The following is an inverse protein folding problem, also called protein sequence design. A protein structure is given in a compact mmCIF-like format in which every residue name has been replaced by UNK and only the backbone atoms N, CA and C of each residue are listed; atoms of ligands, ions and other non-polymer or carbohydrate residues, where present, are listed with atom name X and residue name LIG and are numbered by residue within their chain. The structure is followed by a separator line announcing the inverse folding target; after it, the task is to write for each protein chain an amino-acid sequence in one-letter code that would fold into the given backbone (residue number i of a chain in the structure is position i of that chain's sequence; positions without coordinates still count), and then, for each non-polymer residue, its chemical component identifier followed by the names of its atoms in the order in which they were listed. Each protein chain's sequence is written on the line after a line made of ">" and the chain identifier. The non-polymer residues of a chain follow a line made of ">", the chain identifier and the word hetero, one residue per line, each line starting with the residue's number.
data_IF_286919945090
#
_entry.id   IF_286919945090
#
_cell.length_a   1.000
_cell.length_b   1.000
_cell.length_c   1.000
_cell.angle_alpha   90.00
_cell.angle_beta   90.00
_cell.angle_gamma   90.00
#
_symmetry.space_group_name_H-M   'P 1'
#
loop_
_entity.id
_entity.type
_entity.pdbx_description
1 polymer ?
#
# COMPACT_ATOMS: atom_id res chain seq x y z
N UNK A 1 -4.22 1.89 -5.62
CA UNK A 1 -3.48 2.89 -5.89
C UNK A 1 -2.34 2.75 -6.55
N UNK A 2 -1.67 1.64 -5.66
CA UNK A 2 -0.27 1.62 -6.30
C UNK A 2 -0.20 1.11 -7.74
N UNK A 3 -1.12 0.45 -8.02
CA UNK A 3 -2.00 -0.03 -9.64
C UNK A 3 -1.74 1.10 -10.53
N UNK A 4 -2.45 2.35 -10.11
CA UNK A 4 -2.74 3.36 -10.73
C UNK A 4 -1.38 4.16 -11.08
N UNK A 5 -0.77 4.33 -9.96
CA UNK A 5 1.07 5.09 -10.21
C UNK A 5 1.47 3.97 -11.03
N UNK A 6 1.54 2.78 -11.29
CA UNK A 6 2.29 2.11 -12.14
C UNK A 6 1.89 2.28 -13.34
N UNK A 7 0.64 2.34 -13.46
CA UNK A 7 -0.22 2.81 -14.86
C UNK A 7 0.13 4.17 -15.46
N UNK A 8 1.10 5.01 -14.46
CA UNK A 8 1.06 6.62 -14.81
C UNK A 8 2.52 6.04 -15.07
N UNK A 9 3.36 5.06 -14.94
CA UNK A 9 4.42 5.27 -14.61
C UNK A 9 5.59 6.02 -13.92
N UNK A 10 5.07 5.63 -12.82
CA UNK A 10 5.88 6.45 -11.51
C UNK A 10 6.34 5.72 -10.49
N UNK A 11 5.54 4.15 -10.47
CA UNK A 11 6.34 3.33 -9.59
C UNK A 11 6.59 2.45 -10.88
N UNK A 12 7.63 0.93 -10.15
CA UNK A 12 7.45 0.23 -10.72
C UNK A 12 7.35 -1.25 -9.96
N UNK A 13 7.15 -2.47 -10.05
CA UNK A 13 6.75 -3.14 -9.60
C UNK A 13 8.41 -4.26 -9.30
N UNK A 14 8.97 -4.90 -9.89
CA UNK A 14 10.26 -5.08 -9.92
C UNK A 14 11.55 -4.27 -9.56
N UNK A 15 11.74 -3.02 -9.84
CA UNK A 15 12.86 -2.37 -8.96
C UNK A 15 12.64 -2.65 -7.71
N UNK A 16 14.15 -2.00 -6.98
CA UNK A 16 13.63 -1.73 -5.73
C UNK A 16 13.21 -0.85 -5.49
N UNK A 17 12.28 -0.89 -4.48
CA UNK A 17 10.85 -0.59 -3.20
C UNK A 17 11.55 1.19 -3.08
N UNK A 18 11.70 2.42 -3.53
CA UNK A 18 12.10 3.33 -3.24
C UNK A 18 11.64 3.83 -1.78
N UNK A 19 12.05 3.26 -0.70
CA UNK A 19 12.58 3.33 0.80
C UNK A 19 13.60 3.95 0.78
N UNK A 20 13.77 5.64 1.05
CA UNK A 20 15.14 6.58 1.70
C UNK A 20 16.11 5.39 2.66
N UNK A 21 15.51 4.89 3.52
CA UNK A 21 15.99 3.93 4.85
C UNK A 21 16.76 2.74 4.24
N UNK A 22 16.18 2.28 2.71
CA UNK A 22 16.91 1.16 2.29
C UNK A 22 17.65 1.45 1.08
N UNK A 23 18.33 2.94 0.37
CA UNK A 23 19.01 3.50 -0.17
C UNK A 23 20.07 2.77 -0.42
N UNK A 24 21.28 2.23 0.42
CA UNK A 24 22.53 1.60 0.61
C UNK A 24 22.41 0.39 0.08
N UNK A 25 23.19 0.10 -0.81
CA UNK A 25 23.33 -1.28 -1.94
C UNK A 25 23.65 -1.97 -1.24
N UNK A 26 24.34 -1.78 0.14
CA UNK A 26 24.92 -2.47 1.18
C UNK A 26 23.89 -2.95 2.36
N UNK A 27 22.82 -2.62 1.97
CA UNK A 27 21.21 -3.18 3.05
C UNK A 27 20.64 -4.19 2.45
N UNK A 28 20.70 -5.15 2.85
CA UNK A 28 19.87 -6.10 2.67
C UNK A 28 17.96 -5.93 1.73
N UNK A 29 17.59 -4.74 2.77
CA UNK A 29 16.51 -4.69 2.23
C UNK A 29 16.44 -3.91 1.01
N UNK A 30 17.67 -3.44 0.08
CA UNK A 30 17.39 -2.64 -0.74
C UNK A 30 16.78 -3.47 -1.74
N UNK A 31 17.24 -4.92 -1.61
CA UNK A 31 16.36 -6.11 -2.98
C UNK A 31 15.16 -5.98 -2.46
N UNK A 32 14.15 -5.34 -1.27
CA UNK A 32 12.76 -5.61 -1.63
C UNK A 32 12.03 -5.15 -2.53
N UNK A 33 11.34 -5.20 -3.42
CA UNK A 33 10.41 -4.37 -4.25
C UNK A 33 9.03 -4.48 -4.42
N UNK A 34 8.28 -3.74 -5.07
CA UNK A 34 7.00 -2.96 -4.58
C UNK A 34 6.53 -4.57 -4.60
N UNK A 35 6.44 -5.12 -5.91
CA UNK A 35 6.44 -6.81 -5.92
C UNK A 35 5.84 -7.56 -4.69
N UNK A 36 7.45 -7.77 -4.07
CA UNK A 36 7.76 -8.34 -2.73
C UNK A 36 6.47 -7.77 -1.28
N UNK A 37 6.19 -6.74 -1.56
CA UNK A 37 5.05 -5.89 -0.58
C UNK A 37 3.90 -6.14 -0.68
N UNK A 38 3.65 -6.17 -1.96
CA UNK A 38 2.21 -6.71 -2.29
C UNK A 38 1.82 -8.01 -2.63
N UNK A 39 2.84 -9.13 -2.48
CA UNK A 39 2.47 -10.37 -2.54
C UNK A 39 3.13 -11.12 -0.70
N UNK A 40 3.25 -9.79 0.17
CA UNK A 40 3.57 -10.07 1.59
C UNK A 40 4.89 -11.31 1.60
N UNK A 41 5.61 -10.85 0.57
CA UNK A 41 6.96 -12.14 0.95
C UNK A 41 8.41 -10.62 0.88
N UNK A 42 8.06 -10.02 1.84
CA UNK A 42 9.17 -8.64 1.72
C UNK A 42 9.98 -9.53 2.90
N UNK A 43 10.43 -10.15 3.38
CA UNK A 43 11.14 -10.77 4.41
C UNK A 43 11.39 -10.43 5.64
N UNK A 44 10.51 -8.93 5.66
CA UNK A 44 10.77 -8.26 6.79
C UNK A 44 10.57 -8.82 8.12
N UNK A 45 11.42 -8.90 9.10
CA UNK A 45 10.73 -9.35 10.64
C UNK A 45 9.38 -8.83 11.00
N UNK A 46 8.43 -9.91 11.15
CA UNK A 46 6.87 -9.37 11.85
C UNK A 46 6.15 -10.10 12.31
N UNK A 47 5.73 -9.12 13.99
CA UNK A 47 4.55 -10.09 14.93
C UNK A 47 3.42 -9.71 14.21
N UNK A 48 2.43 -10.30 13.43
CA UNK A 48 1.14 -10.29 13.21
C UNK A 48 -0.10 -10.77 14.25
N UNK A 49 0.05 -9.41 15.49
CA UNK A 49 -0.71 -10.12 16.64
C UNK A 49 -1.63 -8.86 17.25
N UNK A 50 -2.76 -9.07 17.72
CA UNK A 50 -3.71 -7.78 17.61
C UNK A 50 -3.38 -7.85 19.55
N UNK A 51 -2.96 -9.04 20.13
CA UNK A 51 -3.25 -9.27 21.67
C UNK A 51 -1.81 -9.13 22.65
N UNK A 52 -0.99 -9.42 21.65
CA UNK A 52 0.11 -9.86 22.21
C UNK A 52 1.09 -8.35 22.88
N UNK A 53 1.65 -7.83 23.43
CA UNK A 53 2.27 -6.64 24.22
C UNK A 53 3.75 -6.82 23.06
N UNK A 54 4.53 -7.95 22.39
CA UNK A 54 5.33 -7.95 22.03
C UNK A 54 5.06 -8.12 20.09
N UNK A 55 3.57 -7.13 19.85
CA UNK A 55 3.00 -7.28 18.64
C UNK A 55 4.12 -5.96 17.72
N UNK A 56 4.15 -6.63 16.28
CA UNK A 56 4.77 -5.07 15.81
C UNK A 56 3.75 -4.77 15.20
N UNK A 57 2.58 -5.31 15.32
CA UNK A 57 1.48 -4.58 14.73
C UNK A 57 0.65 -3.14 15.54
N UNK A 58 0.63 -3.76 17.00
CA UNK A 58 0.58 -3.12 17.96
C UNK A 58 1.55 -1.82 17.92
N UNK A 59 2.85 -2.16 17.96
CA UNK A 59 3.79 -1.16 18.28
C UNK A 59 3.95 -0.16 16.78
N UNK A 60 4.01 -0.78 15.48
CA UNK A 60 3.06 0.28 14.02
C UNK A 60 1.97 1.19 14.58
N UNK A 61 1.20 0.73 15.46
CA UNK A 61 -0.14 1.44 15.59
C UNK A 61 0.53 2.81 16.29
N UNK A 62 0.93 2.25 17.69
CA UNK A 62 1.71 3.81 18.29
C UNK A 62 3.07 4.45 17.99
N UNK A 63 3.62 3.61 16.80
CA UNK A 63 4.33 4.87 16.51
C UNK A 63 4.15 6.11 15.61
N UNK A 64 4.12 7.34 16.07
CA UNK A 64 4.32 8.21 15.34
C UNK A 64 4.33 8.40 13.91
N UNK A 65 4.78 7.69 12.57
CA UNK A 65 5.20 7.15 11.71
C UNK A 65 5.38 5.52 11.65
N UNK A 66 4.16 5.14 11.31
CA UNK A 66 3.70 3.53 10.85
C UNK A 66 4.17 3.47 9.72
N UNK A 67 4.76 3.84 8.44
CA UNK A 67 5.24 3.28 7.60
C UNK A 67 6.66 3.16 7.73
N UNK A 68 7.45 4.77 8.52
CA UNK A 68 8.61 4.78 8.84
C UNK A 68 8.84 3.51 9.95
N UNK A 69 7.99 3.18 11.07
CA UNK A 69 8.36 2.09 11.66
C UNK A 69 8.71 0.66 11.33
N UNK A 70 7.61 0.16 10.15
CA UNK A 70 7.61 -0.88 8.97
C UNK A 70 8.75 -1.10 8.43
N UNK A 71 9.39 0.28 7.90
CA UNK A 71 10.81 -0.02 7.15
C UNK A 71 11.78 -0.50 8.05
N UNK A 72 11.50 0.22 9.06
CA UNK A 72 12.94 -0.31 10.18
C UNK A 72 13.36 -1.16 10.60
N UNK A 73 12.15 -2.42 10.46
CA UNK A 73 12.22 -3.82 10.78
C UNK A 73 13.42 -4.37 9.73
N UNK A 74 14.27 -5.71 10.40
CA UNK A 74 15.38 -6.35 10.31
C UNK A 74 14.82 -7.31 9.20
N UNK A 75 15.54 -8.00 8.11
CA UNK A 75 15.43 -8.82 6.97
C UNK A 75 15.26 -10.65 8.07
N UNK A 76 14.33 -11.03 8.48
CA UNK A 76 14.24 -12.51 8.69
C UNK A 76 14.12 -13.47 7.42
N UNK A 77 13.98 -13.45 6.14
CA UNK A 77 14.01 -13.94 5.07
C UNK A 77 14.10 -13.26 4.27
N UNK A 78 15.29 -13.84 3.17
CA UNK A 78 15.20 -13.32 1.70
C UNK A 78 14.13 -12.61 0.95
N UNK A 79 14.08 -11.94 0.19
CA UNK A 79 12.88 -11.20 -0.35
C UNK A 79 12.22 -12.02 -1.36
N UNK A 80 11.33 -11.88 -1.33
CA UNK A 80 10.20 -13.23 -2.93
C UNK A 80 10.45 -14.81 -2.05
N UNK A 81 11.11 -15.32 -0.98
CA UNK A 81 11.77 -16.45 -0.71
C UNK A 81 10.13 -17.20 0.53
N UNK A 82 9.26 -16.39 0.98
CA UNK A 82 8.42 -16.82 1.66
C UNK A 82 7.02 -15.51 2.02
N UNK A 83 5.95 -16.20 1.63
CA UNK A 83 4.64 -15.60 2.30
C UNK A 83 4.53 -15.33 3.54
N UNK A 84 4.34 -13.84 4.33
CA UNK A 84 3.90 -14.00 5.46
C UNK A 84 3.43 -12.87 5.70
N UNK A 85 2.05 -13.05 6.00
CA UNK A 85 0.95 -11.88 6.14
C UNK A 85 1.47 -10.57 6.86
N UNK A 86 1.76 -9.36 7.03
CA UNK A 86 2.21 -8.08 7.61
C UNK A 86 1.73 -7.22 7.32
N UNK A 87 1.02 -6.65 8.10
CA UNK A 87 0.58 -5.46 7.87
C UNK A 87 1.29 -3.94 7.43
N UNK A 88 2.70 -4.34 8.12
CA UNK A 88 3.89 -3.38 8.00
C UNK A 88 3.83 -3.50 6.10
N UNK A 89 3.78 -4.12 5.50
CA UNK A 89 4.10 -4.51 4.20
C UNK A 89 2.92 -3.23 3.67
N UNK A 90 1.78 -3.32 4.05
CA UNK A 90 1.46 -2.60 3.09
C UNK A 90 0.99 -1.05 3.87
N UNK A 91 1.85 -0.75 5.16
CA UNK A 91 2.01 0.33 5.78
C UNK A 91 3.34 1.44 4.60
N UNK A 92 4.06 0.46 4.35
CA UNK A 92 5.13 1.03 3.62
C UNK A 92 5.06 0.99 2.02
N UNK A 93 3.89 0.38 1.72
CA UNK A 93 3.25 0.71 0.36
C UNK A 93 2.83 2.06 0.43
N UNK A 94 2.06 2.60 1.59
CA UNK A 94 1.35 3.69 1.63
C UNK A 94 2.18 5.23 1.98
N UNK A 95 3.60 5.02 2.43
CA UNK A 95 4.03 5.32 2.40
C UNK A 95 5.19 6.02 1.24
N UNK A 96 5.48 4.70 0.35
CA UNK A 96 5.94 5.09 -1.21
C UNK A 96 4.97 5.81 -2.16
N UNK A 97 3.51 5.29 -1.39
CA UNK A 97 2.49 6.52 -2.32
C UNK A 97 2.53 7.63 -2.05
N UNK A 98 2.84 7.79 -0.47
CA UNK A 98 2.37 9.27 -0.47
C UNK A 98 3.61 10.09 -0.58
N UNK A 99 4.91 9.30 -0.84
CA UNK A 99 6.36 9.93 -1.39
C UNK A 99 6.13 10.67 -2.31
N UNK A 100 5.59 9.37 -3.15
CA UNK A 100 5.55 9.71 -4.78
C UNK A 100 4.89 10.76 -5.03
N UNK A 101 3.81 11.03 -4.69
CA UNK A 101 2.77 12.04 -4.69
C UNK A 101 2.96 13.32 -3.93
N UNK A 102 3.96 13.37 -3.37
CA UNK A 102 4.86 14.65 -2.49
C UNK A 102 3.85 14.54 -0.99
N UNK A 103 3.37 13.77 -0.26
CA UNK A 103 2.65 14.00 0.68
C UNK A 103 0.73 13.94 0.98
N UNK A 104 0.45 13.51 1.66
CA UNK A 104 -0.59 13.48 2.27
C UNK A 104 -1.84 14.54 1.62
N UNK A 105 -1.75 15.75 1.58
CA UNK A 105 -2.67 16.26 0.65
C UNK A 105 -3.04 16.08 -0.20
N UNK A 106 -1.75 16.06 -1.48
CA UNK A 106 -1.84 15.14 -2.63
C UNK A 106 -2.26 14.06 -2.98
N UNK A 107 -1.64 13.14 -2.08
CA UNK A 107 -2.02 11.65 -2.00
C UNK A 107 -4.06 11.51 -1.90
N UNK A 108 -4.41 12.28 -0.74
CA UNK A 108 -6.05 12.63 -1.33
C UNK A 108 -6.29 13.15 -2.08
N UNK A 109 -5.80 14.02 -2.68
CA UNK A 109 -6.80 14.39 -3.99
C UNK A 109 -6.36 13.59 -4.86
N UNK A 110 -4.95 12.71 -5.39
CA UNK A 110 -5.39 12.05 -6.12
C UNK A 110 -6.21 10.93 -6.42
N UNK A 111 -6.27 10.44 -5.06
CA UNK A 111 -7.30 9.21 -4.87
C UNK A 111 -8.76 9.46 -5.12
N UNK A 112 -8.86 10.79 -4.81
CA UNK A 112 -10.44 11.48 -5.02
C UNK A 112 -10.06 11.74 -6.41
N UNK A 113 -9.20 12.21 -7.42
CA UNK A 113 -10.05 12.59 -8.97
C UNK A 113 -9.71 11.63 -9.48
N UNK A 114 -8.78 10.43 -9.06
CA UNK A 114 -8.17 9.39 -10.18
C UNK A 114 -9.30 8.16 -9.91
N UNK A 115 -9.82 8.00 -8.69
CA UNK A 115 -10.72 6.54 -8.11
C UNK A 115 -12.39 7.31 -7.50
N UNK A 116 -12.41 8.25 -6.64
CA UNK A 116 -13.06 8.52 -5.86
C UNK A 116 -14.80 8.81 -6.82
N UNK A 117 -14.43 10.06 -7.25
CA UNK A 117 -14.75 11.09 -8.27
C UNK A 117 -15.50 10.48 -9.63
N UNK A 118 -14.81 9.26 -10.06
CA UNK A 118 -15.26 8.55 -11.21
C UNK A 118 -16.35 7.45 -10.66
N UNK A 119 -16.29 6.81 -9.47
CA UNK A 119 -17.00 5.89 -9.22
C UNK A 119 -18.29 6.45 -8.01
N UNK A 120 -18.32 7.88 -8.02
CA UNK A 120 -19.31 8.48 -7.50
C UNK A 120 -18.95 8.52 -6.23
N UNK A 121 -17.81 7.85 -5.73
CA UNK A 121 -17.87 7.65 -3.91
C UNK A 121 -17.60 9.02 -3.65
N UNK A 122 -18.49 9.69 -2.53
CA UNK A 122 -18.27 10.85 -2.16
C UNK A 122 -17.87 10.73 -0.47
N UNK A 123 -18.28 9.75 0.29
CA UNK A 123 -18.34 9.55 1.89
C UNK A 123 -16.92 8.53 1.93
N UNK A 124 -16.02 9.14 2.16
CA UNK A 124 -14.89 8.46 2.38
C UNK A 124 -14.34 8.60 3.61
N UNK A 125 -13.75 7.74 4.70
CA UNK A 125 -12.27 8.53 5.83
C UNK A 125 -11.43 7.88 5.35
N UNK A 126 -10.08 8.55 6.07
CA UNK A 126 -8.83 7.27 6.01
C UNK A 126 -8.52 7.53 7.59
N UNK A 127 -7.88 7.17 8.12
CA UNK A 127 -6.99 6.66 9.11
C UNK A 127 -5.69 7.19 9.02
N UNK A 128 -5.10 8.19 9.92
CA UNK A 128 -4.02 8.85 9.77
C UNK A 128 -3.15 8.10 10.82
N UNK A 129 -1.94 7.69 10.31
CA UNK A 129 -1.06 7.99 12.04
C UNK A 129 -0.56 9.73 12.54
N UNK A 130 0.65 9.19 13.65
CA UNK A 130 0.51 10.67 14.69
C UNK A 130 1.54 11.65 13.36
N UNK A 131 1.55 11.44 12.56
CA UNK A 131 2.68 12.37 12.01
C UNK A 131 1.55 13.09 10.15
N UNK A 132 0.66 12.49 10.63
CA UNK A 132 -0.68 12.58 9.56
C UNK A 132 -0.72 12.22 7.87
N UNK A 133 0.12 11.27 8.25
CA UNK A 133 -0.09 10.20 6.88
C UNK A 133 -0.88 9.37 6.63
N UNK A 134 -1.18 9.05 5.71
CA UNK A 134 -2.30 7.99 5.99
C UNK A 134 -1.90 6.39 6.39
N UNK A 135 -2.07 5.95 7.09
CA UNK A 135 -1.87 4.81 7.96
C UNK A 135 -1.78 3.57 6.95
N UNK A 136 -2.42 2.90 5.96
CA UNK A 136 -2.69 2.45 4.40
C UNK A 136 -3.21 0.77 5.07
N UNK A 137 -2.65 0.41 6.18
CA UNK A 137 -2.71 -1.39 6.71
C UNK A 137 -3.98 -0.91 7.27
N UNK A 138 -4.85 -0.33 7.60
CA UNK A 138 -6.46 0.18 8.02
C UNK A 138 -6.99 1.07 7.82
N UNK A 139 -8.43 1.17 8.59
CA UNK A 139 -8.84 2.49 8.61
C UNK A 139 -9.73 3.41 7.27
N UNK A 140 -9.91 2.50 6.11
CA UNK A 140 -10.64 3.11 5.02
C UNK A 140 -12.18 2.94 5.26
N UNK A 141 -12.94 3.60 5.37
CA UNK A 141 -14.39 3.56 6.01
C UNK A 141 -15.27 4.14 4.86
N UNK A 142 -16.18 3.43 4.24
CA UNK A 142 -17.12 4.01 3.37
C UNK A 142 -17.96 3.32 3.02
N UNK A 143 -19.63 4.07 2.81
CA UNK A 143 -20.86 3.07 2.51
C UNK A 143 -20.56 1.54 2.11
N UNK A 144 -21.16 0.99 2.50
CA UNK A 144 -20.75 -0.83 1.71
C UNK A 144 -21.80 -0.27 0.39
N UNK A 145 -22.74 0.45 -0.34
CA UNK A 145 -22.59 0.30 -1.26
C UNK A 145 -21.52 0.86 -2.32
N UNK A 146 -20.65 1.83 -1.58
CA UNK A 146 -19.64 2.26 -1.99
C UNK A 146 -18.20 1.38 -2.17
N UNK A 147 -18.16 0.57 -1.47
CA UNK A 147 -17.64 -0.56 -1.19
C UNK A 147 -17.87 -1.34 -2.61
N UNK A 148 -19.21 -1.72 -3.08
CA UNK A 148 -19.78 -2.60 -3.79
C UNK A 148 -19.45 -2.24 -5.08
N UNK A 149 -19.02 -0.28 -5.19
CA UNK A 149 -18.99 -0.25 -6.36
C UNK A 149 -16.92 -0.13 -6.87
N UNK A 150 -16.44 -0.14 -5.95
CA UNK A 150 -15.20 -0.39 -5.86
C UNK A 150 -14.62 -1.95 -6.28
N UNK A 151 -15.18 -3.14 -5.86
CA UNK A 151 -15.77 -4.22 -6.07
C UNK A 151 -16.20 -4.46 -7.68
N UNK A 152 -16.85 -3.52 -8.22
CA UNK A 152 -17.50 -3.68 -9.32
C UNK A 152 -16.53 -3.24 -10.52
N UNK A 153 -15.47 -2.31 -10.11
CA UNK A 153 -14.65 -1.69 -11.05
C UNK A 153 -13.61 -3.08 -11.07
N UNK A 154 -13.63 -3.95 -10.15
CA UNK A 154 -12.68 -5.32 -10.61
C UNK A 154 -13.33 -6.01 -11.19
N UNK A 155 -14.65 -6.49 -11.16
CA UNK A 155 -15.19 -6.96 -12.25
C UNK A 155 -15.33 -6.55 -13.71
N UNK A 156 -15.17 -5.58 -13.45
CA UNK A 156 -15.20 -4.86 -15.03
C UNK A 156 -13.63 -4.44 -15.16
N UNK A 157 -12.58 -5.37 -15.08
CA UNK A 157 -11.57 -5.03 -15.36
C UNK A 157 -10.87 -3.81 -15.40
N UNK A 158 -11.26 -2.95 -14.21
CA UNK A 158 -11.02 -1.72 -14.38
C UNK A 158 -11.47 -0.57 -15.16
N UNK A 159 -12.58 -1.11 -15.58
CA UNK A 159 -13.15 0.03 -16.88
C UNK A 159 -14.42 0.57 -15.72
N UNK A 160 -14.75 1.80 -15.55
CA UNK A 160 -16.12 2.24 -15.32
C UNK A 160 -16.82 3.41 -16.43
N UNK A 161 -18.10 3.10 -16.76
CA UNK A 161 -18.49 3.58 -17.68
C UNK A 161 -17.74 3.14 -19.09
N UNK A 162 -17.01 4.57 -19.80
CA UNK A 162 -16.32 4.62 -21.09
C UNK A 162 -15.13 4.68 -20.51
N UNK A 163 -14.64 4.83 -19.23
CA UNK A 163 -13.21 5.11 -19.32
C UNK A 163 -12.47 4.28 -18.36
N UNK A 164 -11.19 3.61 -18.83
CA UNK A 164 -10.54 2.67 -17.89
C UNK A 164 -9.75 3.59 -16.72
N UNK A 165 -10.31 3.14 -15.48
CA UNK A 165 -9.60 4.09 -14.06
C UNK A 165 -8.32 3.38 -13.61
N UNK A 166 -8.10 1.56 -14.13
CA UNK A 166 -6.81 1.12 -13.90
C UNK A 166 -6.70 0.25 -15.13
N UNK A 167 -5.73 0.02 -15.41
CA UNK A 167 -5.22 -1.05 -16.42
C UNK A 167 -5.79 -2.31 -16.15
N UNK A 168 -6.40 -2.80 -17.52
CA UNK A 168 -6.84 -4.87 -16.85
C UNK A 168 -5.37 -5.30 -16.74
N UNK A 169 -4.29 -5.34 -17.18
CA UNK A 169 -2.65 -5.93 -16.90
C UNK A 169 -2.55 -5.80 -14.95
N UNK A 170 -3.13 -4.81 -14.54
CA UNK A 170 -2.93 -4.30 -13.23
C UNK A 170 -4.24 -5.13 -12.40
N UNK A 171 -5.38 -5.30 -12.75
CA UNK A 171 -6.38 -6.10 -12.46
C UNK A 171 -6.17 -7.76 -12.49
N UNK A 172 -5.82 -8.26 -13.76
CA UNK A 172 -5.09 -9.88 -13.89
C UNK A 172 -4.01 -9.63 -12.87
N UNK A 173 -3.17 -8.89 -12.54
CA UNK A 173 -2.03 -8.96 -11.17
C UNK A 173 -2.58 -8.94 -10.02
N UNK A 174 -3.52 -8.25 -10.05
CA UNK A 174 -3.82 -8.18 -8.30
C UNK A 174 -5.00 -9.32 -8.25
N UNK A 175 -5.31 -10.07 -9.16
CA UNK A 175 -5.87 -11.44 -8.85
C UNK A 175 -5.02 -12.51 -8.89
N UNK A 176 -4.37 -12.47 -9.49
CA UNK A 176 -3.32 -13.99 -9.82
C UNK A 176 -2.09 -14.13 -8.39
N UNK A 177 -2.42 -15.59 -8.00
CA UNK A 177 -1.22 -15.58 -7.12
C UNK A 177 0.37 -15.05 -7.43
#
# INVERSE_FOLDING_TARGET
>A
IVGMLVDDGKLSLDQPAPVAAWSDPKDPRNAITIRHLLHMSSGLTWKEDYFAADSSTIAMLRAPNASGYAASQTLEFKPGTQFEYNSGNTAILMGIVTDTLGGTPRTRSYIKQRLLDPLGIKKVSYQLDSSGRIAGFMGVNMPARDLARFGLLHLRNGVWGKKALISRNWITFSRTP
#
